data_IF_239973794136
#
_entry.id   IF_239973794136
#
_cell.length_a   1.000
_cell.length_b   1.000
_cell.length_c   1.000
_cell.angle_alpha   90.00
_cell.angle_beta   90.00
_cell.angle_gamma   90.00
#
_symmetry.space_group_name_H-M   'P 1'
#
loop_
_entity.id
_entity.type
_entity.pdbx_description
1 polymer ?
#
# COMPACT_ATOMS: atom_id res chain seq x y z
N UNK A 1 0.39 -16.63 71.01
CA UNK A 1 1.59 -16.74 70.47
C UNK A 1 1.22 -17.15 68.91
N UNK A 2 1.04 -16.37 67.98
CA UNK A 2 2.07 -16.20 66.49
C UNK A 2 2.42 -17.54 65.94
N UNK A 3 2.69 -17.33 64.35
CA UNK A 3 3.07 -17.22 63.62
C UNK A 3 4.98 -17.47 63.04
N UNK A 4 5.72 -17.55 61.94
CA UNK A 4 4.32 -17.87 60.33
C UNK A 4 5.30 -18.27 59.28
N UNK A 5 5.06 -19.03 57.90
CA UNK A 5 5.00 -19.22 56.81
C UNK A 5 6.16 -19.78 56.24
N UNK A 6 6.05 -20.84 55.19
CA UNK A 6 7.18 -20.68 53.98
C UNK A 6 8.19 -21.53 53.44
N UNK A 7 7.91 -21.97 52.76
CA UNK A 7 8.83 -22.05 51.71
C UNK A 7 8.71 -23.25 50.30
N UNK A 8 8.85 -23.05 49.02
CA UNK A 8 8.87 -24.32 47.75
C UNK A 8 9.45 -24.29 47.77
N UNK A 9 9.22 -25.86 46.74
CA UNK A 9 9.99 -25.91 45.35
C UNK A 9 9.60 -26.85 44.59
N UNK A 10 9.15 -26.53 43.48
CA UNK A 10 8.67 -27.05 41.98
C UNK A 10 9.70 -28.01 41.52
N UNK A 11 9.73 -28.91 41.04
CA UNK A 11 10.76 -29.92 40.15
C UNK A 11 10.68 -29.72 38.63
N UNK A 12 11.33 -28.95 38.03
CA UNK A 12 11.49 -29.29 36.51
C UNK A 12 12.21 -30.26 36.27
N UNK A 13 11.69 -30.90 34.79
CA UNK A 13 12.97 -31.81 34.30
C UNK A 13 13.28 -31.02 32.97
N UNK A 14 14.52 -31.26 32.96
CA UNK A 14 15.34 -30.34 31.81
C UNK A 14 14.65 -30.70 30.18
N UNK A 15 14.26 -30.50 29.04
CA UNK A 15 14.45 -30.12 27.78
C UNK A 15 15.35 -29.97 27.19
N UNK A 16 16.45 -30.65 26.89
CA UNK A 16 17.65 -30.27 25.64
C UNK A 16 17.24 -29.52 24.60
N UNK A 17 16.74 -28.50 24.14
CA UNK A 17 16.75 -28.03 22.72
C UNK A 17 17.78 -27.31 22.24
N UNK A 18 18.06 -28.48 21.64
CA UNK A 18 19.18 -27.77 20.33
C UNK A 18 19.30 -27.65 18.83
N UNK A 19 18.16 -26.95 18.41
CA UNK A 19 17.78 -27.14 16.80
C UNK A 19 19.15 -25.62 16.55
N UNK A 20 19.58 -26.97 15.01
CA UNK A 20 20.83 -25.97 14.71
C UNK A 20 20.03 -25.95 13.48
N UNK A 21 20.27 -24.51 12.67
CA UNK A 21 19.61 -24.18 11.71
C UNK A 21 20.37 -24.39 10.30
N UNK A 22 21.06 -26.09 10.12
CA UNK A 22 21.59 -26.11 8.68
C UNK A 22 20.91 -27.47 7.85
N UNK A 23 20.13 -27.01 7.43
CA UNK A 23 19.80 -27.60 6.41
C UNK A 23 19.57 -26.58 5.33
N UNK A 24 19.81 -26.13 3.72
CA UNK A 24 19.66 -25.72 3.09
C UNK A 24 18.90 -26.53 1.95
N UNK A 25 17.44 -26.16 1.73
CA UNK A 25 16.96 -26.55 0.70
C UNK A 25 15.83 -25.43 0.23
N UNK A 26 16.47 -25.31 -1.07
CA UNK A 26 15.97 -23.98 -2.04
C UNK A 26 15.33 -24.80 -3.31
N UNK A 27 13.63 -24.69 -2.79
CA UNK A 27 12.79 -24.87 -3.94
C UNK A 27 12.45 -24.26 -4.97
N UNK A 28 12.92 -23.68 -5.84
CA UNK A 28 13.12 -23.02 -7.31
C UNK A 28 11.17 -23.16 -7.17
N UNK A 29 10.49 -22.34 -7.00
CA UNK A 29 8.83 -22.29 -7.69
C UNK A 29 8.24 -20.90 -7.23
N UNK A 30 8.13 -20.50 -8.76
CA UNK A 30 7.34 -19.16 -8.70
C UNK A 30 5.76 -19.38 -8.24
N UNK A 31 5.78 -18.40 -6.96
CA UNK A 31 4.25 -18.26 -6.48
C UNK A 31 3.98 -18.74 -5.21
N UNK A 32 4.15 -17.34 -4.48
CA UNK A 32 3.37 -16.86 -2.50
C UNK A 32 3.30 -18.88 -2.21
N UNK A 33 4.08 -18.85 -1.01
CA UNK A 33 3.47 -19.58 -0.13
C UNK A 33 4.32 -19.38 1.04
N UNK A 34 3.41 -18.84 2.72
CA UNK A 34 4.00 -18.67 3.53
C UNK A 34 4.63 -19.63 3.96
N UNK A 35 6.25 -19.19 4.81
CA UNK A 35 7.38 -20.02 5.22
C UNK A 35 7.06 -20.77 6.11
N UNK A 36 6.18 -21.59 6.10
CA UNK A 36 6.03 -22.98 7.23
C UNK A 36 7.24 -23.50 7.82
N UNK A 37 8.06 -23.77 8.19
CA UNK A 37 9.01 -24.32 8.97
C UNK A 37 8.77 -25.74 9.11
N UNK A 38 8.81 -26.67 8.56
CA UNK A 38 8.34 -28.40 9.11
C UNK A 38 9.16 -29.06 9.82
N UNK A 39 8.37 -28.70 11.50
CA UNK A 39 9.04 -29.69 12.67
C UNK A 39 8.81 -29.40 13.57
N UNK A 40 8.93 -28.31 13.96
CA UNK A 40 8.46 -27.53 15.36
C UNK A 40 7.54 -27.12 16.12
N UNK A 41 6.60 -28.81 16.49
CA UNK A 41 5.70 -28.50 17.89
C UNK A 41 5.82 -27.29 18.88
N UNK A 42 5.78 -26.80 18.57
CA UNK A 42 5.95 -25.46 19.85
C UNK A 42 4.26 -24.88 19.93
N UNK A 43 3.42 -24.97 20.82
CA UNK A 43 1.96 -24.84 21.49
C UNK A 43 1.87 -23.74 20.65
N UNK A 44 1.00 -23.07 19.54
CA UNK A 44 -0.03 -21.98 19.00
C UNK A 44 0.98 -20.44 18.95
N UNK A 45 2.13 -20.70 18.61
CA UNK A 45 2.85 -19.55 17.83
C UNK A 45 1.74 -19.51 17.01
N UNK A 46 0.78 -18.00 16.79
CA UNK A 46 0.06 -17.57 15.73
C UNK A 46 1.10 -16.69 15.50
N UNK A 47 1.33 -17.50 14.01
CA UNK A 47 2.23 -16.86 13.15
C UNK A 47 1.09 -15.55 12.55
N UNK A 48 1.46 -14.45 12.69
CA UNK A 48 0.46 -13.38 11.53
C UNK A 48 0.64 -13.57 10.45
N UNK A 49 0.17 -13.94 9.43
CA UNK A 49 0.53 -14.01 8.01
C UNK A 49 0.35 -12.61 7.32
N UNK A 50 1.78 -12.20 6.44
CA UNK A 50 1.84 -11.58 5.90
C UNK A 50 1.21 -11.66 4.36
N UNK A 51 0.76 -11.02 3.76
CA UNK A 51 0.15 -11.15 2.41
C UNK A 51 0.72 -9.91 1.83
N UNK A 52 1.15 -9.92 0.82
CA UNK A 52 1.96 -9.05 -0.39
C UNK A 52 0.13 -8.89 -1.82
N UNK A 53 0.14 -7.30 -1.81
CA UNK A 53 -0.46 -7.50 -3.35
C UNK A 53 0.38 -6.56 -4.19
N UNK A 54 1.15 -6.78 -4.75
CA UNK A 54 2.14 -6.12 -5.98
C UNK A 54 1.26 -5.29 -6.59
N UNK A 55 1.31 -3.66 -6.75
CA UNK A 55 0.74 -2.76 -8.25
C UNK A 55 1.79 -2.75 -9.05
N UNK A 56 1.69 -3.16 -10.16
CA UNK A 56 2.35 -2.27 -11.73
C UNK A 56 0.96 -1.50 -12.32
N UNK A 57 1.63 -0.57 -12.73
CA UNK A 57 1.18 -0.11 -14.07
C UNK A 57 1.35 -0.09 -15.01
N UNK A 58 1.95 -0.83 -15.90
CA UNK A 58 2.08 -1.82 -17.06
C UNK A 58 2.21 -0.44 -18.03
N UNK A 59 1.14 0.41 -18.60
CA UNK A 59 1.30 1.58 -18.91
C UNK A 59 1.49 2.82 -18.80
N UNK A 60 1.68 4.10 -19.27
CA UNK A 60 1.69 5.32 -18.37
C UNK A 60 1.26 5.59 -18.05
N UNK A 61 0.90 6.11 -16.73
CA UNK A 61 -0.42 6.95 -15.90
C UNK A 61 -0.02 8.50 -16.21
N UNK A 62 -1.19 8.81 -16.25
CA UNK A 62 -1.82 10.38 -16.54
C UNK A 62 -2.42 11.14 -15.03
N UNK A 63 -1.23 12.22 -14.84
CA UNK A 63 -1.34 12.86 -13.67
C UNK A 63 -1.86 14.42 -14.19
N UNK A 64 -2.93 14.53 -13.48
CA UNK A 64 -3.22 16.80 -13.61
C UNK A 64 -3.86 17.22 -12.39
N UNK A 65 -3.12 18.27 -11.99
CA UNK A 65 -4.06 18.73 -11.08
C UNK A 65 -5.10 19.70 -11.72
N UNK A 66 -6.13 19.76 -10.76
CA UNK A 66 -7.34 20.46 -10.83
C UNK A 66 -6.38 21.93 -10.63
N UNK A 67 -6.62 22.93 -12.19
CA UNK A 67 -6.84 24.58 -11.76
C UNK A 67 -7.58 25.43 -11.96
N UNK A 68 -8.48 26.60 -11.55
CA UNK A 68 -9.25 27.12 -12.01
C UNK A 68 -10.77 26.22 -12.16
N UNK A 69 -10.84 26.64 -13.43
CA UNK A 69 -12.06 25.47 -13.49
C UNK A 69 -11.84 24.03 -14.40
N UNK A 70 -10.85 23.79 -14.53
CA UNK A 70 -10.42 22.28 -15.32
C UNK A 70 -10.39 21.37 -13.92
N UNK A 71 -11.15 19.84 -14.11
CA UNK A 71 -11.14 18.93 -13.58
C UNK A 71 -10.05 18.33 -13.54
N UNK A 72 -9.38 18.34 -12.60
CA UNK A 72 -7.82 17.25 -12.04
C UNK A 72 -7.77 16.04 -12.74
N UNK A 73 -7.48 15.39 -13.31
CA UNK A 73 -7.32 13.65 -13.55
C UNK A 73 -6.10 12.92 -12.17
N UNK A 74 -7.14 11.89 -11.94
CA UNK A 74 -6.30 10.67 -11.34
C UNK A 74 -6.04 9.53 -11.74
N UNK A 75 -4.76 8.67 -11.76
CA UNK A 75 -5.12 7.11 -12.34
C UNK A 75 -5.04 6.63 -11.50
N UNK A 76 -6.01 5.21 -11.62
CA UNK A 76 -5.48 3.94 -10.95
C UNK A 76 -4.45 3.07 -11.18
N UNK A 77 -3.99 2.14 -10.66
CA UNK A 77 -3.26 1.20 -11.08
C UNK A 77 -3.90 0.11 -10.80
N UNK A 78 -3.51 -1.17 -11.40
CA UNK A 78 -3.67 -2.64 -11.17
C UNK A 78 -2.24 -3.60 -10.79
N UNK A 79 -2.95 -4.59 -11.30
CA UNK A 79 -1.47 -5.74 -11.65
C UNK A 79 -1.24 -6.12 -13.34
N UNK A 80 -0.44 -4.79 -13.43
CA UNK A 80 0.27 -4.48 -14.60
C UNK A 80 -1.06 -3.64 -15.49
N UNK A 81 -1.73 -3.34 -15.25
CA UNK A 81 -2.66 -2.45 -16.15
C UNK A 81 -2.84 -1.25 -15.16
N UNK A 82 -3.47 0.04 -16.42
CA UNK A 82 -3.55 1.07 -15.47
C UNK A 82 -5.00 1.82 -16.13
N UNK A 83 -5.76 2.06 -15.20
CA UNK A 83 -7.42 3.18 -15.87
C UNK A 83 -6.75 4.77 -15.37
N UNK A 84 -6.50 5.49 -16.36
CA UNK A 84 -6.47 6.66 -16.70
C UNK A 84 -7.55 7.75 -16.60
N UNK A 85 -7.28 9.31 -16.39
CA UNK A 85 -8.61 9.95 -16.53
C UNK A 85 -9.40 9.57 -15.34
N UNK A 86 -9.16 9.36 -14.30
CA UNK A 86 -10.16 9.16 -13.25
C UNK A 86 -10.74 10.84 -12.42
N UNK A 87 -12.03 10.68 -12.38
CA UNK A 87 -12.63 12.43 -11.37
C UNK A 87 -12.32 11.45 -10.33
N UNK A 88 -12.34 12.42 -9.68
CA UNK A 88 -12.60 12.70 -8.34
C UNK A 88 -13.30 13.43 -8.08
N UNK A 89 -14.87 12.92 -7.20
CA UNK A 89 -15.76 14.24 -7.06
C UNK A 89 -15.70 15.05 -5.66
N UNK A 90 -16.46 16.31 -5.20
CA UNK A 90 -16.67 16.94 -4.67
C UNK A 90 -16.58 16.22 -2.99
N UNK A 91 -17.19 15.04 -3.07
CA UNK A 91 -16.78 13.93 -1.14
C UNK A 91 -16.25 13.16 -1.72
N UNK A 92 -14.75 13.66 -2.59
CA UNK A 92 -13.34 12.48 -2.56
C UNK A 92 -14.06 11.37 -2.75
N UNK A 93 -15.27 10.82 -3.59
CA UNK A 93 -15.30 9.51 -4.13
C UNK A 93 -14.44 9.07 -5.72
N UNK A 94 -14.69 8.04 -6.24
CA UNK A 94 -14.41 7.64 -7.58
C UNK A 94 -15.39 6.54 -8.11
N UNK A 95 -15.70 6.99 -9.18
CA UNK A 95 -17.10 6.00 -9.45
C UNK A 95 -16.57 5.83 -11.13
N UNK A 96 -15.86 4.27 -11.11
CA UNK A 96 -15.08 3.65 -12.53
C UNK A 96 -16.01 3.22 -13.51
N UNK A 97 -17.14 3.72 -13.43
CA UNK A 97 -18.00 3.34 -14.60
C UNK A 97 -18.15 1.63 -14.73
N UNK A 98 -17.33 0.96 -15.64
CA UNK A 98 -17.38 -0.26 -16.57
C UNK A 98 -15.89 -0.96 -15.61
N UNK A 99 -14.84 0.30 -15.38
CA UNK A 99 -13.67 -0.72 -15.13
C UNK A 99 -13.32 -1.20 -14.14
N UNK A 100 -12.63 -2.49 -14.18
CA UNK A 100 -12.81 -3.09 -13.23
C UNK A 100 -10.91 -3.52 -12.51
N UNK A 101 -10.64 -2.25 -12.25
CA UNK A 101 -8.99 -2.53 -11.42
C UNK A 101 -8.75 -2.40 -9.81
N UNK A 102 -9.74 -3.11 -9.35
CA UNK A 102 -9.72 -2.88 -7.98
C UNK A 102 -9.61 -4.44 -7.00
N UNK A 103 -9.15 -4.97 -6.20
CA UNK A 103 -9.10 -5.92 -5.93
C UNK A 103 -9.56 -6.60 -5.38
N UNK A 104 -10.91 -7.78 -5.02
CA UNK A 104 -11.39 -7.25 -4.15
C UNK A 104 -10.86 -8.85 -2.88
N UNK A 105 -10.85 -7.93 -1.30
CA UNK A 105 -10.39 -8.96 -0.10
C UNK A 105 -10.94 -10.59 -0.49
N UNK A 106 -10.18 -11.30 -0.17
CA UNK A 106 -11.06 -12.84 0.55
C UNK A 106 -11.61 -12.99 1.82
N UNK A 107 -11.07 -12.46 2.28
CA UNK A 107 -11.10 -12.51 4.11
C UNK A 107 -10.90 -10.84 4.78
N UNK A 108 -11.00 -10.50 6.03
CA UNK A 108 -10.89 -9.96 6.81
C UNK A 108 -9.50 -9.47 7.12
N UNK A 109 -8.76 -8.15 6.61
CA UNK A 109 -7.35 -8.24 6.63
C UNK A 109 -6.94 -6.99 7.74
N UNK A 110 -5.79 -6.64 8.06
CA UNK A 110 -5.45 -5.43 8.35
C UNK A 110 -4.02 -4.86 7.42
N UNK A 111 -4.66 -3.57 6.73
CA UNK A 111 -3.51 -2.68 5.85
C UNK A 111 -2.74 -2.25 6.66
N UNK A 112 -1.28 -2.64 6.57
CA UNK A 112 -0.30 -2.51 7.58
C UNK A 112 0.95 -1.87 7.09
N UNK A 113 1.06 -1.96 5.74
CA UNK A 113 2.42 -1.42 4.83
C UNK A 113 1.95 -0.68 3.64
N UNK A 114 2.12 0.47 3.10
CA UNK A 114 2.58 0.80 1.80
C UNK A 114 3.62 1.24 1.24
N UNK A 115 4.21 0.88 0.24
CA UNK A 115 5.17 1.25 -0.42
C UNK A 115 5.33 1.84 -1.74
N UNK A 116 5.68 2.98 -2.46
CA UNK A 116 5.25 3.48 -3.83
C UNK A 116 6.31 4.02 -4.34
N UNK A 117 6.30 3.76 -6.02
CA UNK A 117 7.27 4.20 -6.45
C UNK A 117 6.89 4.71 -7.82
N UNK A 118 7.32 5.84 -7.97
CA UNK A 118 6.89 6.72 -9.47
C UNK A 118 8.12 6.75 -10.17
N UNK A 119 8.58 7.48 -11.65
CA UNK A 119 9.13 7.75 -12.72
C UNK A 119 8.35 8.75 -13.27
N UNK A 120 8.68 10.41 -13.59
CA UNK A 120 8.05 10.45 -14.81
C UNK A 120 8.96 10.06 -15.87
N UNK A 121 8.06 10.45 -17.11
CA UNK A 121 8.70 10.06 -18.48
C UNK A 121 9.56 11.47 -19.36
N UNK A 122 8.57 12.02 -18.75
CA UNK A 122 8.67 13.83 -19.02
C UNK A 122 9.70 14.57 -18.58
N UNK A 123 10.15 15.69 -18.78
CA UNK A 123 11.21 16.51 -17.86
C UNK A 123 9.94 17.90 -17.75
N UNK A 124 9.69 18.07 -16.12
CA UNK A 124 8.44 18.65 -16.01
C UNK A 124 9.04 20.45 -15.74
N UNK A 125 8.66 21.36 -15.65
CA UNK A 125 8.72 22.46 -15.23
C UNK A 125 8.09 23.44 -14.41
N UNK A 126 7.57 23.95 -13.47
CA UNK A 126 7.21 24.51 -12.41
C UNK A 126 7.93 25.54 -12.01
N UNK A 127 7.18 27.35 -12.44
CA UNK A 127 8.34 28.40 -12.28
C UNK A 127 8.50 29.06 -10.72
N UNK A 128 7.14 28.92 -10.12
CA UNK A 128 7.01 28.97 -8.54
C UNK A 128 6.02 28.29 -7.71
N UNK A 129 5.08 27.39 -8.52
CA UNK A 129 4.37 26.04 -8.06
C UNK A 129 5.21 24.94 -7.36
N UNK A 130 4.72 24.39 -6.31
CA UNK A 130 4.98 22.91 -5.23
C UNK A 130 3.76 22.17 -5.45
N UNK A 131 3.72 21.16 -6.35
CA UNK A 131 3.57 20.39 -6.34
C UNK A 131 3.57 18.81 -6.09
N UNK A 132 3.08 17.74 -5.43
CA UNK A 132 3.14 16.35 -5.19
C UNK A 132 2.64 15.69 -5.67
N UNK A 133 3.12 14.18 -5.81
CA UNK A 133 2.87 12.85 -6.35
C UNK A 133 1.89 12.49 -4.87
N UNK A 134 0.87 11.92 -5.21
CA UNK A 134 0.05 10.99 -3.94
C UNK A 134 -0.11 9.67 -4.59
N UNK A 135 -0.40 9.16 -3.61
CA UNK A 135 -0.52 7.59 -4.55
C UNK A 135 -1.59 7.50 -2.65
N UNK A 136 -2.81 7.06 -2.92
CA UNK A 136 -4.20 6.69 -1.62
C UNK A 136 -4.93 5.01 -2.41
N UNK A 137 -5.42 4.82 -1.45
CA UNK A 137 -5.95 3.47 -1.10
C UNK A 137 -7.37 4.05 -0.94
N UNK A 138 -8.28 3.46 -2.62
CA UNK A 138 -9.68 3.56 -2.03
C UNK A 138 -10.36 2.23 -2.33
N UNK A 139 -11.37 2.07 -1.35
CA UNK A 139 -11.91 0.90 -0.84
C UNK A 139 -13.45 1.66 -1.33
N UNK A 140 -14.61 0.05 -1.90
CA UNK A 140 -15.42 -0.02 -1.87
C UNK A 140 -16.28 -1.34 -0.67
N UNK A 141 -16.63 -0.77 -0.19
CA UNK A 141 -17.12 -1.73 1.21
C UNK A 141 -18.77 -2.37 0.44
N UNK A 142 -19.31 -2.40 0.39
CA UNK A 142 -20.49 -2.84 -0.96
C UNK A 142 -19.89 -2.74 -2.03
N UNK A 143 -19.66 -4.46 -2.61
CA UNK A 143 -19.34 -4.44 -3.59
C UNK A 143 -19.47 -4.04 -5.02
N UNK A 144 -19.13 -2.92 -5.35
CA UNK A 144 -19.72 -1.83 -6.18
C UNK A 144 -18.55 -1.21 -7.05
N UNK A 145 -18.57 -0.51 -7.84
CA UNK A 145 -17.77 0.54 -8.67
C UNK A 145 -17.76 2.04 -8.48
N UNK A 146 -17.77 1.83 -6.73
CA UNK A 146 -18.20 3.35 -6.21
C UNK A 146 -17.13 3.24 -5.12
N UNK A 147 -16.20 3.96 -5.08
CA UNK A 147 -15.05 4.20 -4.20
C UNK A 147 -14.86 5.29 -3.52
N UNK A 148 -14.76 5.16 -2.04
CA UNK A 148 -14.74 5.96 -1.21
C UNK A 148 -12.75 5.73 -0.79
N UNK A 149 -11.94 6.95 0.34
CA UNK A 149 -11.11 7.00 0.01
C UNK A 149 -10.78 6.99 1.17
N UNK A 150 -9.92 6.03 2.07
CA UNK A 150 -8.60 5.57 3.57
C UNK A 150 -7.84 6.69 3.34
N UNK A 151 -8.55 7.93 4.11
CA UNK A 151 -7.62 8.81 4.73
C UNK A 151 -6.37 8.25 5.41
N UNK A 152 -6.27 7.62 6.18
CA UNK A 152 -4.81 7.09 6.54
C UNK A 152 -3.87 6.18 5.77
N UNK A 153 -4.42 5.82 4.67
CA UNK A 153 -3.71 5.37 3.85
C UNK A 153 -3.38 5.96 2.54
N UNK A 154 -2.50 6.98 3.15
CA UNK A 154 -2.80 8.17 1.89
C UNK A 154 -0.95 7.76 1.95
N UNK A 155 -0.09 7.89 0.98
CA UNK A 155 1.40 8.06 0.95
C UNK A 155 1.93 9.65 0.10
N UNK A 156 2.55 10.67 0.11
CA UNK A 156 2.93 11.86 -0.40
C UNK A 156 4.20 11.64 -0.66
N UNK A 157 4.74 11.31 -1.96
CA UNK A 157 5.95 10.77 -2.59
C UNK A 157 7.18 12.34 -2.55
N UNK A 158 8.21 11.57 -2.70
CA UNK A 158 9.30 12.64 -2.74
C UNK A 158 10.31 12.10 -4.14
N UNK A 159 10.95 12.95 -4.50
CA UNK A 159 11.06 14.62 -4.11
C UNK A 159 9.74 15.05 -4.32
N UNK A 160 9.64 16.71 -3.76
CA UNK A 160 8.53 17.21 -4.18
C UNK A 160 8.81 17.97 -5.82
N UNK A 161 7.84 17.84 -6.57
CA UNK A 161 7.87 18.69 -8.06
C UNK A 161 8.20 20.14 -7.60
N UNK A 162 9.09 20.57 -8.18
CA UNK A 162 9.62 22.26 -7.63
C UNK A 162 10.89 22.72 -8.97
N UNK A 163 10.56 23.81 -9.47
CA UNK A 163 11.42 24.13 -10.65
C UNK A 163 11.82 23.32 -11.92
N UNK A 164 12.80 22.61 -11.94
CA UNK A 164 12.71 21.62 -13.50
C UNK A 164 12.79 20.38 -13.24
N UNK A 165 12.29 19.73 -12.90
CA UNK A 165 12.65 18.19 -12.92
C UNK A 165 13.36 17.65 -14.31
N UNK A 166 13.83 16.74 -14.16
CA UNK A 166 14.61 16.10 -15.83
C UNK A 166 13.43 14.75 -15.60
N UNK A 167 13.78 14.01 -16.85
CA UNK A 167 12.43 13.10 -17.68
C UNK A 167 13.67 11.49 -16.65
N UNK A 168 12.85 10.61 -16.23
CA UNK A 168 13.77 9.58 -15.61
C UNK A 168 13.98 9.89 -13.78
N UNK A 169 13.61 10.91 -13.45
CA UNK A 169 13.36 11.15 -11.58
C UNK A 169 12.71 10.31 -11.16
N UNK A 170 12.97 9.58 -10.46
CA UNK A 170 12.60 8.86 -9.43
C UNK A 170 12.17 9.50 -8.30
N UNK A 171 10.49 8.71 -7.66
CA UNK A 171 9.23 9.54 -7.12
C UNK A 171 9.13 8.44 -5.84
N UNK A 172 9.53 8.61 -4.76
CA UNK A 172 9.25 6.94 -3.54
C UNK A 172 8.67 7.81 -2.24
N UNK A 173 7.93 6.76 -2.25
CA UNK A 173 7.10 7.06 -0.33
C UNK A 173 7.07 5.67 -0.23
N UNK A 174 6.56 5.85 1.01
CA UNK A 174 6.09 4.66 2.07
C UNK A 174 5.24 5.34 3.58
N UNK A 175 4.58 4.25 3.63
CA UNK A 175 3.71 4.47 5.05
C UNK A 175 3.92 2.90 5.96
N UNK A 176 4.07 2.83 6.56
CA UNK A 176 4.46 1.90 7.41
C UNK A 176 3.49 1.93 9.03
N UNK A 177 3.82 0.58 9.38
CA UNK A 177 2.59 0.26 11.15
C UNK A 177 1.48 1.19 10.66
N UNK A 178 0.74 0.64 9.59
CA UNK A 178 -0.89 1.32 9.64
C UNK A 178 -2.12 -0.17 10.22
N UNK A 179 -2.88 0.24 10.90
CA UNK A 179 -3.82 -0.73 11.42
C UNK A 179 -4.96 -0.59 11.10
N UNK A 180 -5.11 -0.19 9.81
CA UNK A 180 -6.72 0.13 9.08
C UNK A 180 -7.40 -1.96 9.07
N UNK A 181 -8.18 -2.06 9.15
CA UNK A 181 -8.97 -2.60 9.36
C UNK A 181 -10.01 -3.20 8.29
N UNK A 182 -9.99 -4.02 7.34
CA UNK A 182 -10.78 -4.18 6.35
C UNK A 182 -11.58 -5.30 6.35
N UNK A 183 -12.43 -5.60 5.54
CA UNK A 183 -13.62 -6.49 5.73
C UNK A 183 -13.28 -7.34 4.69
N UNK A 184 -13.65 -8.62 4.70
CA UNK A 184 -13.84 -9.34 3.55
C UNK A 184 -15.13 -9.00 2.58
N UNK A 185 -14.74 -9.18 1.27
CA UNK A 185 -15.62 -8.36 -0.03
C UNK A 185 -15.38 -7.11 -0.18
N UNK A 186 -14.64 -6.18 0.54
CA UNK A 186 -14.18 -5.12 0.65
C UNK A 186 -13.18 -4.84 -1.03
N UNK A 187 -13.46 -4.02 -2.10
CA UNK A 187 -12.89 -4.08 -3.00
C UNK A 187 -11.58 -2.79 -2.70
N UNK A 188 -10.49 -3.13 -3.16
CA UNK A 188 -9.21 -2.08 -2.79
C UNK A 188 -8.94 -1.81 -4.13
N UNK A 189 -8.86 -0.24 -4.12
CA UNK A 189 -7.86 0.38 -5.27
C UNK A 189 -7.37 1.42 -5.02
N UNK A 190 -5.65 1.47 -5.77
CA UNK A 190 -4.57 2.33 -5.53
C UNK A 190 -4.96 3.42 -6.48
N UNK A 191 -5.16 4.52 -5.93
CA UNK A 191 -5.01 5.56 -6.85
C UNK A 191 -3.74 6.84 -7.17
N UNK A 192 -3.34 7.17 -7.95
CA UNK A 192 -2.49 8.37 -7.85
C UNK A 192 -2.89 9.60 -8.50
N UNK A 193 -2.75 10.78 -8.05
CA UNK A 193 -2.95 11.91 -7.97
C UNK A 193 -2.17 13.11 -8.15
N UNK A 194 -1.87 14.04 -8.34
CA UNK A 194 -1.44 15.27 -8.40
C UNK A 194 -1.95 16.05 -7.86
N UNK A 195 -1.39 16.87 -6.91
CA UNK A 195 -1.89 17.81 -5.56
C UNK A 195 -0.68 18.85 -5.29
N UNK A 196 -1.62 19.87 -5.66
CA UNK A 196 -0.84 21.78 -5.43
C UNK A 196 -0.27 21.67 -3.82
N UNK A 197 0.62 22.41 -3.54
CA UNK A 197 1.03 22.31 -2.04
C UNK A 197 0.85 24.25 -2.34
N UNK A 198 1.81 24.60 -2.69
CA UNK A 198 2.05 25.99 -2.48
C UNK A 198 2.46 26.61 -4.15
N UNK A 199 2.50 28.37 -4.03
CA UNK A 199 2.72 29.10 -5.03
C UNK A 199 1.27 30.04 -5.79
N UNK A 200 1.75 29.11 -7.28
CA UNK A 200 0.83 29.72 -8.37
C UNK A 200 -0.19 28.54 -8.30
N UNK A 201 -1.39 28.38 -8.66
CA UNK A 201 -2.42 27.26 -8.85
C UNK A 201 -2.22 27.17 -10.36
N UNK A 202 -1.53 26.48 -10.89
CA UNK A 202 -1.18 26.05 -12.20
C UNK A 202 -1.63 24.35 -12.31
N UNK A 203 -2.33 24.66 -13.73
CA UNK A 203 -2.68 23.14 -14.43
C UNK A 203 -1.13 22.39 -14.82
N UNK A 204 -0.62 20.83 -14.29
CA UNK A 204 0.20 20.60 -14.72
C UNK A 204 0.20 18.70 -14.98
N UNK A 205 0.61 18.51 -16.36
CA UNK A 205 0.55 17.22 -16.69
C UNK A 205 1.48 16.55 -16.07
N UNK A 206 1.31 15.28 -15.74
CA UNK A 206 2.41 14.51 -15.20
C UNK A 206 2.24 13.23 -15.65
N UNK A 207 3.38 12.92 -16.53
CA UNK A 207 3.35 11.19 -17.05
C UNK A 207 4.64 10.60 -16.65
N UNK A 208 4.12 9.21 -16.60
CA UNK A 208 5.23 8.57 -15.76
C UNK A 208 4.65 6.75 -15.51
N UNK A 209 5.72 6.07 -15.34
CA UNK A 209 5.38 4.37 -14.54
C UNK A 209 5.08 4.78 -13.15
N UNK A 210 4.68 3.74 -12.63
CA UNK A 210 4.26 3.24 -10.95
C UNK A 210 4.40 1.88 -10.96
N UNK A 211 5.05 1.61 -9.43
CA UNK A 211 4.72 0.43 -9.01
C UNK A 211 4.30 0.68 -7.74
N UNK A 212 3.65 -0.51 -7.06
CA UNK A 212 3.52 -0.10 -5.13
C UNK A 212 3.63 -1.47 -4.74
N UNK A 213 3.97 -2.04 -3.57
CA UNK A 213 3.16 -2.81 -2.49
C UNK A 213 2.53 -2.54 -1.26
N UNK A 214 1.80 -3.21 -1.45
CA UNK A 214 0.55 -2.94 0.18
C UNK A 214 0.56 -4.17 0.71
N UNK A 215 1.52 -4.29 1.95
CA UNK A 215 1.02 -5.65 2.95
C UNK A 215 0.05 -5.63 3.83
N UNK A 216 -0.96 -6.48 3.76
CA UNK A 216 -2.29 -6.99 4.29
C UNK A 216 -1.47 -7.98 5.33
N UNK A 217 -2.14 -7.91 6.39
CA UNK A 217 -2.43 -8.92 7.64
C UNK A 217 -3.10 -9.55 7.67
N UNK A 218 -3.37 -10.99 8.46
CA UNK A 218 -4.50 -11.47 8.55
C UNK A 218 -4.89 -10.99 10.23
N UNK A 219 -6.06 -11.58 10.88
CA UNK A 219 -6.77 -10.85 12.18
C UNK A 219 -6.86 -11.83 12.42
N UNK A 220 -5.80 -12.26 13.27
CA UNK A 220 -6.09 -13.54 14.57
C UNK A 220 -6.65 -12.53 15.91
#
# INVERSE_FOLDING_TARGET
MSFFRNSRRNTAMPSTDNCNSRDTNIVSGIGFMGFDCPGCNHGRHRENNEFLIPYSSGEQIILITPSGTENGQASAIGFGSTFNSLTITSSGQIITGQQNIAFLLPEKSILSDLNIYFTNTNPLSTSVTTQVIKAQVYISTTPDNTFTPLNDAVVTLQPQIIGSIIAGTSFLGQRNNLKIKLNENTRIMLVFSLNYVSGDNISLTVLGYSSAGMTLKDRC
#
